data_IF_372840656957
#
_entry.id   IF_372840656957
#
_cell.length_a   1.000
_cell.length_b   1.000
_cell.length_c   1.000
_cell.angle_alpha   90.00
_cell.angle_beta   90.00
_cell.angle_gamma   90.00
#
_symmetry.space_group_name_H-M   'P 1'
#
loop_
_entity.id
_entity.type
_entity.pdbx_description
1 polymer ?
#
# COMPACT_ATOMS: atom_id res chain seq x y z
N UNK A 1 -75.37 -12.81 -1.04
CA UNK A 1 -75.04 -13.97 -1.08
C UNK A 1 -74.24 -13.84 -2.52
N UNK A 2 -73.14 -13.90 -2.77
CA UNK A 2 -71.92 -14.18 -1.66
C UNK A 2 -70.94 -13.87 -2.81
N UNK A 3 -69.81 -12.86 -2.52
CA UNK A 3 -68.89 -12.40 -3.57
C UNK A 3 -67.21 -13.56 -2.85
N UNK A 4 -66.71 -14.60 -3.93
CA UNK A 4 -66.07 -15.26 -3.19
C UNK A 4 -64.11 -14.33 -3.54
N UNK A 5 -63.75 -14.32 -2.07
CA UNK A 5 -62.54 -13.66 -2.00
C UNK A 5 -61.03 -14.17 -3.09
N UNK A 6 -60.48 -12.73 -3.04
CA UNK A 6 -59.22 -12.73 -3.78
C UNK A 6 -57.69 -13.72 -3.24
N UNK A 7 -57.52 -15.07 -3.78
CA UNK A 7 -56.58 -15.36 -3.09
C UNK A 7 -55.50 -14.43 -3.39
N UNK A 8 -54.65 -13.50 -2.44
CA UNK A 8 -53.69 -12.66 -2.29
C UNK A 8 -52.38 -14.55 -2.13
N UNK A 9 -51.97 -14.89 -3.21
CA UNK A 9 -50.55 -15.73 -2.86
C UNK A 9 -49.37 -14.51 -2.23
N UNK A 10 -49.06 -14.39 -0.92
CA UNK A 10 -48.37 -13.98 -0.39
C UNK A 10 -46.93 -14.24 -0.99
N UNK A 11 -46.06 -13.56 -1.75
CA UNK A 11 -44.48 -13.70 -1.92
C UNK A 11 -43.95 -13.68 -0.76
N UNK A 12 -43.81 -14.66 -0.23
CA UNK A 12 -42.87 -14.67 1.49
C UNK A 12 -41.03 -13.71 0.87
N UNK A 13 -41.44 -12.59 1.04
CA UNK A 13 -39.79 -11.94 1.67
C UNK A 13 -38.97 -13.13 2.10
N UNK A 14 -37.89 -13.11 1.32
CA UNK A 14 -36.80 -13.63 1.81
C UNK A 14 -36.50 -13.45 3.21
N UNK A 15 -36.20 -13.78 4.65
CA UNK A 15 -35.79 -13.13 6.32
C UNK A 15 -34.51 -13.04 5.82
N UNK A 16 -33.79 -11.32 6.17
CA UNK A 16 -32.51 -11.25 5.84
C UNK A 16 -31.88 -11.92 7.17
N UNK A 17 -30.70 -12.28 6.80
CA UNK A 17 -29.56 -12.83 7.50
C UNK A 17 -29.29 -11.81 8.27
N UNK A 18 -30.09 -12.28 9.71
CA UNK A 18 -29.45 -11.53 10.60
C UNK A 18 -27.98 -11.94 11.11
N UNK A 19 -27.11 -10.87 10.90
CA UNK A 19 -25.78 -11.05 11.57
C UNK A 19 -25.61 -11.67 13.39
N UNK A 20 -25.02 -12.74 13.13
CA UNK A 20 -25.09 -13.67 15.03
C UNK A 20 -24.01 -12.37 15.25
N UNK A 21 -25.18 -12.15 16.94
CA UNK A 21 -24.61 -11.32 17.43
C UNK A 21 -23.53 -11.94 18.41
N UNK A 22 -22.54 -11.14 18.07
CA UNK A 22 -21.07 -11.77 18.88
C UNK A 22 -20.53 -11.27 19.87
N UNK A 23 -20.39 -12.23 21.03
CA UNK A 23 -19.89 -12.46 22.45
C UNK A 23 -18.78 -11.21 22.76
N UNK A 24 -18.89 -10.76 23.91
CA UNK A 24 -18.21 -9.76 24.90
C UNK A 24 -16.57 -10.42 24.45
N UNK A 25 -16.66 -11.61 24.52
CA UNK A 25 -15.15 -12.08 24.59
C UNK A 25 -14.72 -11.88 23.12
N UNK A 26 -15.86 -12.59 22.21
CA UNK A 26 -14.91 -12.53 20.75
C UNK A 26 -14.44 -10.83 20.08
N UNK A 27 -15.21 -10.03 20.32
CA UNK A 27 -14.93 -8.47 20.44
C UNK A 27 -13.87 -8.37 20.83
N UNK A 28 -13.37 -8.37 21.97
CA UNK A 28 -12.25 -8.42 22.77
C UNK A 28 -10.90 -9.05 22.16
N UNK A 29 -11.22 -10.39 21.81
CA UNK A 29 -10.47 -11.08 20.84
C UNK A 29 -10.26 -10.70 19.63
N UNK A 30 -11.05 -10.30 19.09
CA UNK A 30 -11.02 -9.59 17.63
C UNK A 30 -10.35 -8.26 17.81
N UNK A 31 -10.38 -7.14 18.80
CA UNK A 31 -9.73 -6.01 19.48
C UNK A 31 -7.76 -6.02 19.47
N UNK A 32 -7.68 -7.06 20.03
CA UNK A 32 -6.25 -7.82 20.53
C UNK A 32 -5.75 -8.25 19.02
N UNK A 33 -6.61 -8.95 18.46
CA UNK A 33 -5.76 -9.34 16.99
C UNK A 33 -5.64 -7.82 16.02
N UNK A 34 -6.93 -7.07 15.87
CA UNK A 34 -6.32 -5.95 15.23
C UNK A 34 -5.08 -5.23 15.44
N UNK A 35 -5.01 -5.08 17.24
CA UNK A 35 -3.99 -3.84 17.70
C UNK A 35 -2.41 -4.61 17.12
N UNK A 36 -2.35 -5.89 17.52
CA UNK A 36 -1.14 -7.08 16.88
C UNK A 36 -1.31 -6.69 15.35
N UNK A 37 -2.37 -6.60 14.44
CA UNK A 37 -1.77 -6.18 12.67
C UNK A 37 -1.01 -5.14 12.87
N UNK A 38 -2.16 -4.19 13.55
CA UNK A 38 -1.46 -2.44 13.17
C UNK A 38 -0.21 -2.23 13.71
N UNK A 39 0.34 -3.28 15.34
CA UNK A 39 1.41 -3.04 15.66
C UNK A 39 2.43 -3.43 14.34
N UNK A 40 2.18 -4.61 13.59
CA UNK A 40 3.12 -5.15 12.59
C UNK A 40 2.88 -4.31 11.69
N UNK A 41 2.13 -4.01 11.00
CA UNK A 41 2.22 -2.54 9.80
C UNK A 41 2.91 -1.76 10.44
N UNK A 42 2.68 -0.60 11.39
CA UNK A 42 3.44 0.46 11.74
C UNK A 42 5.06 -0.41 12.11
N UNK A 43 5.75 -1.05 12.40
CA UNK A 43 6.73 -1.82 12.66
C UNK A 43 7.07 -1.95 11.08
N UNK A 44 6.52 -2.48 10.60
CA UNK A 44 7.63 -2.81 8.73
C UNK A 44 7.47 -1.51 8.10
N UNK A 45 6.10 -0.67 8.26
CA UNK A 45 6.49 0.22 8.07
C UNK A 45 7.61 1.23 8.13
N UNK A 46 7.72 1.48 9.79
CA UNK A 46 9.20 1.97 10.35
C UNK A 46 10.64 1.52 9.64
N UNK A 47 10.30 0.29 9.50
CA UNK A 47 11.36 -0.41 9.55
C UNK A 47 11.56 -0.34 7.33
N UNK A 48 10.74 -0.60 6.64
CA UNK A 48 11.23 -0.11 5.46
C UNK A 48 11.79 1.46 5.15
N UNK A 49 10.89 2.26 5.59
CA UNK A 49 11.36 4.17 5.75
C UNK A 49 12.72 4.19 6.52
N UNK A 50 12.98 3.61 7.61
CA UNK A 50 14.26 3.91 8.13
C UNK A 50 15.66 3.29 7.36
N UNK A 51 15.12 1.95 6.20
CA UNK A 51 16.03 1.21 5.36
C UNK A 51 16.15 2.26 4.19
N UNK A 52 15.35 2.92 3.78
CA UNK A 52 15.22 3.92 2.85
C UNK A 52 16.06 5.05 3.14
N UNK A 53 15.31 6.24 3.85
CA UNK A 53 16.22 7.54 4.79
C UNK A 53 17.22 6.95 4.80
N UNK A 54 18.16 6.26 5.61
CA UNK A 54 19.21 6.01 5.98
C UNK A 54 19.82 5.22 3.96
N UNK A 55 19.29 4.56 3.38
CA UNK A 55 19.93 4.43 2.35
C UNK A 55 20.47 5.86 1.27
N UNK A 56 19.24 6.51 0.99
CA UNK A 56 19.35 7.95 0.72
C UNK A 56 20.39 8.61 1.67
N UNK A 57 20.25 8.63 2.83
CA UNK A 57 21.57 9.45 3.48
C UNK A 57 22.99 9.52 2.83
N UNK A 58 23.31 8.14 2.80
CA UNK A 58 24.77 7.21 2.72
C UNK A 58 24.78 7.42 1.54
N UNK A 59 24.06 6.98 0.64
CA UNK A 59 24.47 7.40 -1.08
C UNK A 59 24.38 9.04 -1.52
N UNK A 60 23.59 9.80 -0.63
CA UNK A 60 23.91 11.12 -1.12
C UNK A 60 25.18 11.66 -0.13
N UNK A 61 25.79 11.26 0.66
CA UNK A 61 26.78 11.21 1.61
C UNK A 61 28.34 10.93 1.10
N UNK A 62 27.98 9.93 0.11
CA UNK A 62 29.39 9.16 -0.75
C UNK A 62 29.56 8.94 -2.21
N UNK A 63 28.15 9.26 -2.68
CA UNK A 63 28.36 8.92 -4.27
C UNK A 63 27.66 10.34 -4.71
N UNK A 64 27.42 11.76 -4.46
CA UNK A 64 26.54 12.76 -5.09
C UNK A 64 27.32 13.47 -5.22
N UNK A 65 28.11 13.84 -6.52
CA UNK A 65 28.95 14.49 -7.48
C UNK A 65 29.91 13.80 -7.38
N UNK A 66 30.17 12.74 -7.44
CA UNK A 66 31.71 11.14 -7.49
C UNK A 66 30.85 10.10 -8.89
N UNK A 67 31.78 9.48 -9.59
CA UNK A 67 31.72 8.60 -10.35
C UNK A 67 30.76 7.35 -9.63
N UNK A 68 29.85 6.90 -10.81
CA UNK A 68 28.83 5.70 -10.35
C UNK A 68 29.59 4.52 -9.71
N UNK A 69 29.15 4.17 -8.92
CA UNK A 69 29.51 2.58 -8.40
C UNK A 69 29.19 1.35 -9.35
N UNK A 70 30.05 0.54 -9.95
CA UNK A 70 29.16 -0.54 -10.79
C UNK A 70 29.40 -1.92 -9.70
N UNK A 71 27.80 -2.22 -9.63
CA UNK A 71 28.03 -3.51 -8.69
C UNK A 71 27.85 -4.63 -9.01
N UNK A 72 27.71 -4.84 -10.15
CA UNK A 72 27.17 -6.57 -10.89
C UNK A 72 27.68 -5.66 -12.48
N UNK A 73 29.15 -6.02 -12.56
CA UNK A 73 29.39 -5.61 -14.14
C UNK A 73 28.01 -3.84 -14.27
N UNK A 74 28.19 -4.00 -15.63
CA UNK A 74 27.43 -3.00 -16.27
C UNK A 74 26.04 -2.60 -15.77
N UNK A 75 25.41 -3.81 -15.22
CA UNK A 75 23.81 -4.30 -15.20
C UNK A 75 23.53 -3.85 -14.08
N UNK A 76 24.00 -3.52 -12.78
CA UNK A 76 23.69 -2.70 -11.83
C UNK A 76 24.43 -1.83 -11.02
N UNK A 77 24.34 -0.38 -11.22
CA UNK A 77 24.91 0.42 -10.75
C UNK A 77 24.30 1.42 -10.14
N UNK A 78 25.38 2.19 -8.80
CA UNK A 78 24.94 3.13 -8.23
C UNK A 78 25.03 4.50 -8.53
N UNK A 79 24.53 5.34 -8.84
CA UNK A 79 24.62 6.89 -8.87
C UNK A 79 23.52 7.24 -8.15
N UNK A 80 23.90 9.00 -7.86
CA UNK A 80 22.64 9.78 -6.90
C UNK A 80 21.93 10.34 -8.30
N UNK A 81 20.67 10.44 -8.35
CA UNK A 81 19.89 11.00 -8.96
C UNK A 81 18.83 11.91 -8.12
N UNK A 82 18.33 13.13 -8.43
CA UNK A 82 17.65 13.57 -7.63
C UNK A 82 16.47 14.09 -8.62
N UNK A 83 15.65 12.84 -8.02
CA UNK A 83 13.81 12.91 -9.24
C UNK A 83 12.75 13.99 -8.92
N UNK A 84 12.82 14.77 -9.80
CA UNK A 84 12.02 16.08 -9.65
C UNK A 84 10.47 15.93 -9.94
N UNK A 85 10.17 14.58 -10.87
CA UNK A 85 9.70 14.20 -11.87
C UNK A 85 9.72 14.62 -13.39
N UNK A 86 11.30 14.93 -13.27
CA UNK A 86 11.73 15.21 -14.64
C UNK A 86 11.56 14.61 -15.70
N UNK A 87 11.58 13.29 -15.88
CA UNK A 87 11.08 11.94 -16.86
C UNK A 87 10.03 12.37 -17.56
N UNK A 88 8.63 12.94 -16.68
CA UNK A 88 7.39 13.37 -17.55
C UNK A 88 7.53 15.04 -18.18
N UNK A 89 8.31 15.30 -18.61
CA UNK A 89 8.85 16.49 -18.97
C UNK A 89 8.26 18.00 -18.03
N UNK A 90 7.69 17.62 -17.24
CA UNK A 90 7.02 18.85 -16.62
C UNK A 90 7.25 19.33 -14.74
N UNK A 91 8.76 18.39 -14.55
CA UNK A 91 9.01 18.94 -13.29
C UNK A 91 8.71 19.00 -12.05
N UNK A 92 8.71 20.50 -11.50
CA UNK A 92 7.65 20.54 -10.37
C UNK A 92 6.31 20.26 -10.30
N UNK A 93 5.47 20.72 -11.55
CA UNK A 93 3.92 20.41 -11.34
C UNK A 93 4.25 18.75 -10.73
N UNK A 94 4.57 17.87 -11.67
CA UNK A 94 4.75 16.23 -10.97
C UNK A 94 5.18 16.06 -9.59
N UNK A 95 5.66 17.21 -8.67
CA UNK A 95 6.31 17.18 -7.37
C UNK A 95 4.88 17.15 -6.57
N UNK A 96 4.29 17.95 -6.71
CA UNK A 96 2.96 18.20 -6.26
C UNK A 96 1.75 16.73 -6.76
N UNK A 97 1.88 16.58 -7.96
CA UNK A 97 0.84 15.68 -7.85
C UNK A 97 1.17 14.21 -7.42
N UNK A 98 3.15 14.08 -7.26
CA UNK A 98 3.28 12.75 -6.56
C UNK A 98 3.07 13.02 -5.11
N UNK A 99 3.12 13.93 -3.97
CA UNK A 99 3.45 14.14 -3.19
C UNK A 99 1.73 14.16 -2.46
N UNK A 100 0.75 14.72 -3.78
CA UNK A 100 -0.82 14.41 -3.42
C UNK A 100 -1.05 12.83 -3.36
N UNK A 101 -0.57 12.14 -4.75
CA UNK A 101 -0.67 10.86 -4.70
C UNK A 101 -0.38 9.77 -3.23
N UNK A 102 0.96 9.83 -3.20
CA UNK A 102 2.24 9.85 -1.77
C UNK A 102 0.96 9.65 -0.27
N UNK A 103 0.28 11.07 -0.11
CA UNK A 103 -0.66 11.70 0.92
C UNK A 103 -1.92 10.94 0.77
N UNK A 104 -2.42 11.05 -0.93
CA UNK A 104 -3.98 9.83 -0.43
C UNK A 104 -3.68 8.55 -0.42
N UNK A 105 -2.28 7.86 -0.69
CA UNK A 105 -2.19 6.47 -0.36
C UNK A 105 -2.05 6.67 1.20
N UNK A 106 -1.52 7.21 2.24
CA UNK A 106 -1.14 7.33 3.25
C UNK A 106 -2.54 6.83 3.88
N UNK A 107 -3.62 8.44 3.52
CA UNK A 107 -4.82 8.24 3.96
C UNK A 107 -5.54 6.86 3.46
N UNK A 108 -5.36 6.44 2.31
CA UNK A 108 -6.33 5.31 2.39
C UNK A 108 -5.78 4.08 2.94
N UNK A 109 -4.62 4.14 3.55
CA UNK A 109 -4.06 3.11 3.90
C UNK A 109 -4.37 2.69 5.70
N UNK A 110 -4.31 4.25 6.41
CA UNK A 110 -4.70 4.55 7.40
C UNK A 110 -6.40 4.53 7.56
N UNK A 111 -7.28 4.24 6.42
CA UNK A 111 -8.35 4.01 6.96
C UNK A 111 -8.92 2.59 6.45
N UNK A 112 -8.23 1.78 5.98
CA UNK A 112 -8.66 0.02 5.93
C UNK A 112 -7.26 -0.16 6.78
N UNK A 113 -6.32 0.14 7.50
CA UNK A 113 -6.37 -0.24 9.20
C UNK A 113 -7.11 -0.10 10.11
N UNK A 114 -8.06 0.33 10.12
CA UNK A 114 -9.11 -0.17 11.12
C UNK A 114 -9.62 -0.92 10.92
N UNK A 115 -10.07 -1.83 9.27
CA UNK A 115 -10.43 -3.00 9.29
C UNK A 115 -9.21 -4.56 9.10
N UNK A 116 -8.38 -4.05 9.64
CA UNK A 116 -6.98 -4.97 9.35
C UNK A 116 -7.17 -6.03 10.35
N UNK A 117 -6.85 -7.46 9.73
CA UNK A 117 -7.40 -8.86 10.50
C UNK A 117 -5.66 -9.63 10.21
N UNK A 118 -5.60 -9.58 9.01
CA UNK A 118 -4.98 -10.54 8.37
C UNK A 118 -3.91 -10.22 8.23
N UNK A 119 -2.74 -11.21 8.45
CA UNK A 119 -1.08 -10.84 8.87
C UNK A 119 -0.60 -10.55 7.28
N UNK A 120 -0.96 -10.76 6.26
CA UNK A 120 -0.32 -10.19 5.04
C UNK A 120 -0.56 -9.65 4.09
N UNK A 121 -1.95 -9.26 4.87
CA UNK A 121 -2.11 -7.77 4.80
C UNK A 121 -1.74 -6.55 5.48
N UNK A 122 -1.27 -7.23 6.68
CA UNK A 122 -0.28 -5.77 7.65
C UNK A 122 0.96 -6.21 6.56
N UNK A 123 1.81 -6.60 6.27
CA UNK A 123 2.85 -6.81 5.56
C UNK A 123 3.01 -5.87 4.40
N UNK A 124 1.71 -6.11 4.07
CA UNK A 124 1.73 -5.42 2.32
C UNK A 124 1.49 -3.79 2.63
N UNK A 125 0.72 -3.44 3.23
CA UNK A 125 0.47 -2.61 3.67
C UNK A 125 1.70 -1.55 4.41
N UNK A 126 2.30 -2.13 5.64
CA UNK A 126 3.19 -1.65 5.78
C UNK A 126 4.44 -1.30 4.73
N UNK A 127 4.63 -1.83 3.84
CA UNK A 127 5.66 -1.98 3.12
C UNK A 127 5.20 -0.70 2.24
N UNK A 128 3.82 -0.70 1.67
CA UNK A 128 3.11 0.59 0.88
C UNK A 128 3.56 1.86 1.65
N UNK A 129 3.14 2.01 3.28
CA UNK A 129 3.20 3.20 3.72
C UNK A 129 4.56 3.70 4.20
N UNK A 130 5.65 2.31 4.33
CA UNK A 130 6.71 2.82 4.53
C UNK A 130 7.67 3.47 3.51
N UNK A 131 7.01 2.96 2.25
CA UNK A 131 7.54 3.57 1.13
C UNK A 131 7.39 5.17 0.59
N UNK A 132 5.68 5.00 0.96
CA UNK A 132 5.16 6.34 0.65
C UNK A 132 5.87 7.15 1.10
N UNK A 133 5.98 6.96 2.70
CA UNK A 133 6.22 7.96 3.45
C UNK A 133 7.66 7.93 3.19
N UNK A 134 8.55 7.37 3.20
CA UNK A 134 10.18 7.95 2.16
C UNK A 134 10.31 8.42 0.93
N UNK A 135 9.57 8.27 0.07
CA UNK A 135 9.51 9.16 -1.00
C UNK A 135 9.11 10.67 -0.52
N UNK A 136 7.59 10.88 0.31
CA UNK A 136 6.93 12.08 0.68
C UNK A 136 8.36 12.90 1.27
N UNK A 137 9.05 12.20 2.32
CA UNK A 137 9.51 13.17 3.21
C UNK A 137 10.98 13.45 2.34
N UNK A 138 11.23 12.83 1.47
CA UNK A 138 12.18 13.50 0.47
C UNK A 138 11.44 14.79 -0.51
N UNK A 139 10.03 14.45 -0.72
CA UNK A 139 9.57 15.88 -1.48
C UNK A 139 8.85 16.77 -0.60
N UNK A 140 9.16 16.61 0.85
CA UNK A 140 8.86 17.46 1.84
C UNK A 140 9.95 18.61 2.14
N UNK A 141 11.26 17.67 2.27
CA UNK A 141 12.16 18.24 3.17
C UNK A 141 13.27 18.13 2.44
N UNK A 142 13.52 17.53 1.26
CA UNK A 142 14.84 17.66 0.42
C UNK A 142 14.85 18.76 -0.33
N UNK A 143 16.35 19.45 -0.77
CA UNK A 143 16.37 20.22 -1.71
C UNK A 143 15.38 19.62 -2.99
N UNK A 144 15.43 20.71 -3.90
CA UNK A 144 15.52 22.08 -4.05
C UNK A 144 15.29 23.21 -2.86
N UNK A 145 13.88 23.03 -2.40
CA UNK A 145 13.04 23.74 -1.74
C UNK A 145 12.23 23.24 -0.90
N UNK A 146 11.59 23.41 0.64
CA UNK A 146 10.71 22.65 1.27
C UNK A 146 9.56 22.47 0.65
N UNK A 147 8.71 21.44 0.36
CA UNK A 147 7.37 20.80 -0.24
C UNK A 147 7.97 21.04 -1.96
N UNK A 148 8.89 21.04 -2.42
CA UNK A 148 9.61 21.08 -3.66
C UNK A 148 10.30 20.08 -4.04
N UNK A 149 11.43 19.27 -2.83
CA UNK A 149 12.07 18.29 -2.71
C UNK A 149 11.86 17.21 -4.32
N UNK A 150 12.98 17.28 -4.06
CA UNK A 150 13.19 15.83 -5.58
C UNK A 150 13.53 14.48 -4.07
N UNK A 151 12.93 14.08 -4.86
CA UNK A 151 13.44 11.90 -4.54
C UNK A 151 14.56 11.74 -4.86
N UNK A 152 15.05 10.97 -3.93
CA UNK A 152 16.74 10.54 -4.23
C UNK A 152 16.55 9.13 -4.41
N UNK A 153 17.01 8.74 -5.89
CA UNK A 153 16.92 7.65 -6.76
C UNK A 153 18.68 7.10 -6.72
N UNK A 154 18.61 6.14 -6.71
CA UNK A 154 20.01 5.54 -6.63
C UNK A 154 20.77 4.14 -7.22
N UNK A 155 19.59 3.81 -7.42
CA UNK A 155 20.15 1.85 -7.60
C UNK A 155 19.50 1.86 -9.23
N UNK A 156 20.51 1.91 -10.36
CA UNK A 156 20.34 1.83 -12.01
C UNK A 156 20.43 0.54 -12.17
N UNK A 157 19.62 0.32 -12.64
CA UNK A 157 19.63 -1.31 -13.68
C UNK A 157 19.00 -0.71 -15.15
N UNK A 158 20.38 -1.53 -15.88
CA UNK A 158 20.63 -1.42 -16.96
C UNK A 158 19.20 -1.62 -18.22
N UNK A 159 18.73 -0.41 -18.32
CA UNK A 159 17.51 -0.62 -19.46
C UNK A 159 16.04 -0.41 -18.94
N UNK A 160 16.50 0.10 -17.19
CA UNK A 160 15.47 0.46 -16.38
C UNK A 160 15.25 2.05 -15.32
N UNK A 161 14.17 2.43 -15.16
CA UNK A 161 14.52 3.87 -14.64
C UNK A 161 15.27 3.21 -13.04
N UNK A 162 15.78 4.72 -13.12
CA UNK A 162 16.72 4.56 -11.47
C UNK A 162 15.12 4.66 -10.65
N UNK A 163 15.92 3.98 -9.17
CA UNK A 163 14.68 4.06 -8.48
C UNK A 163 15.17 4.00 -7.12
N UNK A 164 14.49 3.71 -5.95
CA UNK A 164 15.08 3.49 -4.37
C UNK A 164 14.22 2.30 -3.42
N UNK A 165 15.03 2.50 -2.14
CA UNK A 165 14.35 1.19 -1.82
C UNK A 165 13.06 1.20 -1.09
N UNK A 166 12.37 2.94 -1.35
CA UNK A 166 10.89 2.88 -1.08
C UNK A 166 10.44 2.31 -2.20
N UNK A 167 10.58 2.95 -3.40
CA UNK A 167 9.93 2.28 -4.44
C UNK A 167 10.53 0.58 -4.77
N UNK A 168 11.33 0.33 -4.37
CA UNK A 168 10.95 -1.37 -4.16
C UNK A 168 9.95 -1.68 -2.58
N UNK A 169 10.20 -1.11 -1.88
CA UNK A 169 8.72 -1.57 -0.75
C UNK A 169 7.41 -1.06 -1.27
N UNK A 170 7.44 -0.09 -2.21
CA UNK A 170 5.69 0.05 -3.23
C UNK A 170 5.57 -1.42 -3.68
N UNK A 171 6.88 -1.44 -4.74
CA UNK A 171 6.42 -2.71 -5.87
C UNK A 171 6.13 -3.98 -4.78
N UNK A 172 6.61 -4.34 -4.31
CA UNK A 172 6.84 -5.54 -3.43
C UNK A 172 5.34 -5.55 -2.78
N UNK A 173 5.19 -4.58 -1.51
CA UNK A 173 3.66 -3.84 -0.80
C UNK A 173 2.33 -4.04 -2.14
N UNK A 174 2.50 -3.79 -3.57
CA UNK A 174 1.44 -3.35 -4.04
C UNK A 174 1.45 -5.05 -4.88
N UNK A 175 2.47 -5.88 -5.24
CA UNK A 175 2.14 -7.41 -5.94
C UNK A 175 1.81 -7.75 -5.09
N UNK A 176 2.23 -7.92 -3.58
CA UNK A 176 1.20 -8.65 -2.31
C UNK A 176 -0.31 -8.23 -2.20
N UNK A 177 -0.72 -7.16 -2.60
CA UNK A 177 -2.01 -6.52 -2.52
C UNK A 177 -3.03 -7.01 -3.20
N UNK A 178 -2.10 -7.44 -4.60
CA UNK A 178 -2.39 -7.58 -5.82
C UNK A 178 -2.85 -9.70 -5.62
N UNK A 179 -1.64 -10.32 -5.12
CA UNK A 179 -1.69 -11.45 -5.01
C UNK A 179 -2.93 -12.32 -3.96
N UNK A 180 -2.96 -11.04 -2.76
CA UNK A 180 -4.41 -11.40 -1.59
C UNK A 180 -5.11 -10.59 -2.72
N UNK A 181 -5.57 -10.33 -3.27
CA UNK A 181 -6.79 -9.83 -4.03
C UNK A 181 -7.37 -11.00 -4.54
N UNK A 182 -6.34 -11.72 -5.38
CA UNK A 182 -6.60 -12.69 -6.35
C UNK A 182 -6.83 -14.49 -5.34
N UNK A 183 -6.37 -14.26 -4.37
CA UNK A 183 -7.15 -15.24 -3.97
C UNK A 183 -8.22 -15.20 -2.16
N UNK A 184 -8.82 -13.86 -3.30
CA UNK A 184 -10.44 -13.69 -2.38
C UNK A 184 -9.68 -13.26 -0.79
N UNK A 185 -8.65 -13.12 -0.37
CA UNK A 185 -7.99 -12.83 0.70
C UNK A 185 -8.60 -11.26 1.31
N UNK A 186 -9.60 -10.91 2.28
CA UNK A 186 -9.85 -9.47 2.53
C UNK A 186 -8.65 -8.83 3.88
N UNK A 187 -9.00 -7.41 4.08
CA UNK A 187 -8.09 -7.14 5.03
C UNK A 187 -8.60 -7.70 6.52
N UNK A 188 -9.57 -7.80 6.28
CA UNK A 188 -10.51 -8.68 7.60
C UNK A 188 -10.21 -9.84 7.84
N UNK A 189 -9.20 -10.21 6.99
CA UNK A 189 -9.10 -11.61 7.33
C UNK A 189 -10.01 -12.73 6.95
N UNK A 190 -11.20 -12.29 6.25
CA UNK A 190 -12.32 -13.30 5.59
C UNK A 190 -11.73 -13.66 4.24
N UNK A 191 -12.23 -14.59 3.89
CA UNK A 191 -11.98 -15.00 1.76
C UNK A 191 -13.08 -15.67 1.53
N UNK A 192 -13.23 -14.43 0.04
CA UNK A 192 -14.40 -14.83 -0.29
C UNK A 192 -14.58 -16.47 -1.45
N UNK A 193 -15.59 -16.93 -0.79
CA UNK A 193 -15.97 -18.18 -1.35
C UNK A 193 -16.72 -17.79 -2.65
N UNK A 194 -16.22 -17.77 -3.82
CA UNK A 194 -17.02 -18.02 -5.20
C UNK A 194 -17.81 -18.97 -4.74
N UNK A 195 -18.71 -18.80 -4.42
CA UNK A 195 -19.66 -20.03 -4.63
C UNK A 195 -19.98 -20.27 -6.30
N UNK A 196 -19.68 -21.50 -6.71
CA UNK A 196 -19.44 -22.46 -7.64
C UNK A 196 -20.60 -22.40 -8.15
N UNK A 197 -21.51 -21.09 -8.27
CA UNK A 197 -23.07 -21.55 -9.04
C UNK A 197 -22.82 -21.10 -9.86
N UNK A 198 -22.37 -20.29 -10.75
CA UNK A 198 -22.30 -19.62 -12.24
C UNK A 198 -21.79 -19.92 -13.10
N UNK A 199 -21.64 -21.20 -13.31
CA UNK A 199 -21.09 -21.99 -14.44
C UNK A 199 -22.17 -23.28 -14.65
N UNK A 200 -23.73 -23.05 -14.38
CA UNK A 200 -23.91 -24.79 -15.19
C UNK A 200 -25.27 -23.86 -15.60
N UNK A 201 -25.20 -22.54 -16.10
CA UNK A 201 -26.66 -22.31 -16.59
C UNK A 201 -26.37 -21.83 -18.08
#
# INVERSE_FOLDING_TARGET
MSIPEESSDGVAEPAGSAEPVRTPEELAAREVLRRRRVVLLLGVALLAYLIDLGSKLLVVARLEGHQPIDVIGDIVTFQVIRNGGAAFGMGQAMTVVFTAIATSVIVVIWRIARKLYSLPWAIALGLLLGGALGNLTDRLFRSPEVFRGHVVDFISVQHFAVFNLADSAIVCGGILVVLLSFRGSNPDGTVHQVTKEDKSA
#
